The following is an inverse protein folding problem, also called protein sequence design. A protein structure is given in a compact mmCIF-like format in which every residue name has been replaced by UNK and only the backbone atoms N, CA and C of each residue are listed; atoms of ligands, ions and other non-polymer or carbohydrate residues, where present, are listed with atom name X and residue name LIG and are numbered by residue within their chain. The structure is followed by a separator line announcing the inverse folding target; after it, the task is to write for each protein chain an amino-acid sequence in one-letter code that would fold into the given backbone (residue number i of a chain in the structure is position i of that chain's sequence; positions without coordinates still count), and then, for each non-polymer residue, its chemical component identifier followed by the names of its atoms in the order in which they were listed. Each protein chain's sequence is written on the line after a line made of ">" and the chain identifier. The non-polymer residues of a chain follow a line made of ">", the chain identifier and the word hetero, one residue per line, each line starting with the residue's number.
data_IF_523928798272
#
_entry.id   IF_523928798272
#
_cell.length_a   1.000
_cell.length_b   1.000
_cell.length_c   1.000
_cell.angle_alpha   90.00
_cell.angle_beta   90.00
_cell.angle_gamma   90.00
#
_symmetry.space_group_name_H-M   'P 1'
#
loop_
_entity.id
_entity.type
_entity.pdbx_description
1 polymer ?
#
# COMPACT_ATOMS: atom_id res chain seq x y z
N UNK A 1 -26.90 11.87 2.80
CA UNK A 1 -25.02 12.25 3.13
C UNK A 1 -24.50 12.82 2.08
N UNK A 2 -23.63 13.70 2.25
CA UNK A 2 -22.62 14.69 1.21
C UNK A 2 -21.72 13.76 0.93
N UNK A 3 -21.36 13.50 -0.28
CA UNK A 3 -20.19 12.85 -0.72
C UNK A 3 -18.83 12.36 -0.50
N UNK A 4 -18.20 12.23 0.20
CA UNK A 4 -16.57 12.28 1.05
C UNK A 4 -15.65 12.49 -0.66
N UNK A 5 -15.37 13.47 -0.54
CA UNK A 5 -14.29 14.00 -1.34
C UNK A 5 -12.92 13.22 -1.19
N UNK A 6 -12.41 12.23 -2.35
CA UNK A 6 -11.12 11.75 -2.03
C UNK A 6 -10.19 13.18 -2.61
N UNK A 7 -9.45 12.97 -1.88
CA UNK A 7 -7.75 13.54 -2.77
C UNK A 7 -7.55 12.80 -3.65
N UNK A 8 -6.27 12.76 -4.41
CA UNK A 8 -5.56 12.19 -5.30
C UNK A 8 -5.29 11.31 -4.58
N UNK A 9 -4.45 11.96 -3.36
CA UNK A 9 -3.20 10.60 -2.73
C UNK A 9 -3.56 11.53 -0.95
N UNK A 10 -3.05 10.78 -0.19
CA UNK A 10 -3.08 10.98 1.22
C UNK A 10 -1.73 10.27 1.93
N UNK A 11 -1.73 11.00 2.83
CA UNK A 11 -0.18 10.39 3.89
C UNK A 11 -0.63 8.89 4.25
N UNK A 12 0.59 7.87 4.19
CA UNK A 12 0.12 6.91 5.10
C UNK A 12 1.91 7.22 5.92
N UNK A 13 1.63 6.84 7.03
CA UNK A 13 3.09 6.38 7.61
C UNK A 13 3.58 4.95 7.18
N UNK A 14 4.83 4.89 6.56
CA UNK A 14 5.43 3.81 6.25
C UNK A 14 6.66 3.32 6.93
N UNK A 15 7.16 3.72 8.40
CA UNK A 15 8.35 3.22 8.81
C UNK A 15 8.47 2.02 9.75
N UNK A 16 6.87 1.53 9.93
CA UNK A 16 6.84 0.14 10.08
C UNK A 16 7.31 -0.58 9.43
N UNK A 17 6.91 -0.67 8.05
CA UNK A 17 7.06 -1.18 6.68
C UNK A 17 8.67 -0.99 6.90
N UNK A 18 9.69 0.28 7.06
CA UNK A 18 11.02 -0.28 6.55
C UNK A 18 11.86 -1.00 8.11
N UNK A 19 11.10 -1.10 8.88
CA UNK A 19 11.32 -1.80 9.90
C UNK A 19 10.71 -3.77 9.85
N UNK A 20 10.73 -3.66 8.69
CA UNK A 20 10.43 -5.02 8.13
C UNK A 20 8.96 -5.78 8.64
N UNK A 21 8.08 -4.83 9.49
CA UNK A 21 7.03 -5.36 9.65
C UNK A 21 5.58 -5.74 8.56
N UNK A 22 5.81 -5.44 7.58
CA UNK A 22 5.12 -6.26 6.64
C UNK A 22 5.22 -7.60 6.82
N UNK A 23 6.25 -8.37 7.12
CA UNK A 23 6.48 -9.47 7.74
C UNK A 23 5.36 -10.22 8.75
N UNK A 24 5.02 -9.58 9.94
CA UNK A 24 4.17 -9.83 10.79
C UNK A 24 3.19 -10.52 10.27
N UNK A 25 2.36 -10.36 9.11
CA UNK A 25 0.98 -10.34 8.37
C UNK A 25 1.48 -11.85 7.60
N UNK A 26 0.92 -12.68 7.62
CA UNK A 26 1.47 -13.79 7.78
C UNK A 26 0.08 -14.44 7.82
N UNK A 27 -0.33 -15.66 5.83
CA UNK A 27 -0.95 -16.18 5.89
C UNK A 27 -1.55 -17.43 7.07
N UNK A 28 -2.49 -17.69 8.07
CA UNK A 28 -2.52 -19.35 8.48
C UNK A 28 -4.42 -19.57 8.59
N UNK A 29 -4.31 -20.63 8.56
CA UNK A 29 -5.38 -20.94 8.03
C UNK A 29 -6.69 -20.81 8.99
N UNK A 30 -7.51 -20.12 8.24
CA UNK A 30 -8.68 -19.98 9.68
C UNK A 30 -8.63 -18.21 9.67
N UNK A 31 -7.09 -17.60 9.73
CA UNK A 31 -6.82 -16.40 9.90
C UNK A 31 -6.47 -15.62 9.16
N UNK A 32 -6.33 -15.77 7.83
CA UNK A 32 -5.92 -15.51 6.75
C UNK A 32 -6.75 -14.18 6.19
N UNK A 33 -7.75 -14.61 6.08
CA UNK A 33 -9.08 -13.31 6.08
C UNK A 33 -8.94 -11.91 7.06
N UNK A 34 -8.55 -12.22 8.19
CA UNK A 34 -8.29 -11.19 9.13
C UNK A 34 -7.09 -10.58 8.45
N UNK A 35 -5.62 -11.17 7.99
CA UNK A 35 -4.71 -10.27 7.63
C UNK A 35 -5.32 -9.44 6.64
N UNK A 36 -5.86 -9.87 5.43
CA UNK A 36 -6.30 -9.59 4.49
C UNK A 36 -7.04 -7.79 4.40
N UNK A 37 -7.99 -8.32 5.42
CA UNK A 37 -8.99 -7.41 6.63
C UNK A 37 -8.41 -6.05 6.42
N UNK A 38 -7.40 -6.23 7.73
CA UNK A 38 -6.53 -5.21 8.34
C UNK A 38 -5.85 -4.61 7.46
N UNK A 39 -4.81 -4.79 6.19
CA UNK A 39 -4.39 -3.98 5.48
C UNK A 39 -5.35 -3.67 4.19
N UNK A 40 -6.26 -4.13 4.16
CA UNK A 40 -7.68 -3.12 3.73
C UNK A 40 -8.36 -1.91 4.32
N UNK A 41 -8.14 -1.97 5.60
CA UNK A 41 -8.80 -1.54 6.97
C UNK A 41 -8.04 -0.07 7.21
N UNK A 42 -6.13 -0.49 7.08
CA UNK A 42 -5.43 0.76 6.97
C UNK A 42 -5.60 1.44 5.98
N UNK A 43 -5.50 0.71 5.00
CA UNK A 43 -5.57 1.49 3.54
C UNK A 43 -7.24 2.57 3.63
N UNK A 44 -8.24 2.35 3.82
CA UNK A 44 -9.20 3.24 3.78
C UNK A 44 -9.25 3.96 5.41
N UNK A 45 -8.70 3.53 6.47
CA UNK A 45 -8.85 4.51 7.49
C UNK A 45 -7.42 5.95 6.70
N UNK A 46 -6.42 5.18 6.49
CA UNK A 46 -5.82 6.74 5.97
C UNK A 46 -6.13 7.25 4.73
N UNK A 47 -7.24 6.94 4.08
CA UNK A 47 -7.80 7.55 3.09
C UNK A 47 -8.76 8.86 3.70
N UNK A 48 -9.52 8.41 5.21
CA UNK A 48 -9.68 9.16 5.77
C UNK A 48 -9.66 10.32 6.82
N UNK A 49 -8.12 9.93 7.23
CA UNK A 49 -7.37 11.02 7.93
C UNK A 49 -7.32 12.14 8.03
N UNK A 50 -7.16 12.92 9.06
CA UNK A 50 -7.02 14.30 8.97
C UNK A 50 -5.49 14.74 9.04
N UNK A 51 -4.82 15.94 9.22
CA UNK A 51 -3.51 16.58 9.14
C UNK A 51 -2.93 15.98 10.86
N UNK A 52 -3.99 15.11 11.79
CA UNK A 52 -3.83 15.16 12.80
C UNK A 52 -3.64 13.35 13.12
N UNK A 53 -3.41 13.01 11.83
CA UNK A 53 -3.87 11.20 11.04
C UNK A 53 -4.82 10.67 11.99
N UNK A 54 -5.89 11.48 12.45
CA UNK A 54 -7.55 10.92 12.99
C UNK A 54 -8.11 10.72 11.57
N UNK A 55 -8.62 9.25 11.34
CA UNK A 55 -10.01 8.92 10.51
C UNK A 55 -10.95 9.45 11.71
N UNK A 56 -12.15 9.86 10.99
CA UNK A 56 -13.67 9.18 11.81
C UNK A 56 -14.40 8.87 10.51
N UNK A 57 -14.40 7.78 11.30
CA UNK A 57 -15.52 6.72 10.54
C UNK A 57 -16.35 5.47 10.86
N UNK A 58 -17.53 5.66 10.67
CA UNK A 58 -18.41 4.69 11.15
C UNK A 58 -18.46 3.06 10.63
N UNK A 59 -19.08 2.45 11.23
CA UNK A 59 -18.35 0.76 10.89
C UNK A 59 -19.25 0.79 9.71
N UNK A 60 -20.35 1.69 9.45
CA UNK A 60 -21.43 1.42 7.99
C UNK A 60 -20.68 1.90 6.93
N UNK A 61 -19.72 2.80 7.19
CA UNK A 61 -18.91 3.92 6.08
C UNK A 61 -17.48 2.59 6.03
N UNK A 62 -17.21 1.86 6.87
CA UNK A 62 -16.13 0.57 6.52
C UNK A 62 -17.03 -0.18 5.55
N UNK A 63 -17.98 -0.79 6.02
CA UNK A 63 -19.35 -1.96 5.24
C UNK A 63 -19.12 -1.25 3.51
N UNK A 64 -19.55 0.21 3.78
CA UNK A 64 -19.85 0.39 2.00
C UNK A 64 -18.97 0.74 1.59
N UNK A 65 -17.58 1.55 2.11
CA UNK A 65 -15.78 1.69 1.09
C UNK A 65 -15.36 0.18 0.87
N UNK A 66 -15.59 -1.08 1.85
CA UNK A 66 -14.63 -1.69 1.49
C UNK A 66 -15.60 -3.14 1.16
N UNK A 67 -16.43 -3.42 1.02
CA UNK A 67 -17.00 -4.47 1.17
C UNK A 67 -17.33 -5.69 2.12
N UNK A 68 -16.68 -5.20 2.98
CA UNK A 68 -16.51 -6.38 4.42
C UNK A 68 -17.41 -6.16 5.09
N UNK A 69 -17.84 -7.35 6.30
CA UNK A 69 -18.95 -7.54 6.74
C UNK A 69 -18.65 -6.50 8.00
N UNK A 70 -19.11 -6.50 8.97
CA UNK A 70 -18.82 -5.94 10.18
C UNK A 70 -18.04 -6.73 10.95
N UNK A 71 -18.05 -7.96 11.51
CA UNK A 71 -17.00 -8.83 12.04
C UNK A 71 -15.75 -9.08 11.07
N UNK A 72 -15.63 -9.20 9.56
CA UNK A 72 -14.21 -9.09 9.21
C UNK A 72 -13.69 -8.08 9.52
N UNK A 73 -14.31 -6.74 9.59
CA UNK A 73 -13.80 -5.18 9.67
C UNK A 73 -12.97 -5.21 11.35
N UNK A 74 -14.57 -5.67 12.47
CA UNK A 74 -13.78 -5.46 13.69
C UNK A 74 -12.14 -6.78 13.42
N UNK A 75 -12.47 -7.58 12.96
CA UNK A 75 -10.88 -8.90 13.39
C UNK A 75 -10.09 -8.63 12.53
N UNK A 76 -10.27 -7.10 11.54
CA UNK A 76 -8.63 -6.78 10.81
C UNK A 76 -8.16 -5.20 11.43
N UNK A 77 -9.65 -4.30 12.44
CA UNK A 77 -8.92 -3.35 13.04
C UNK A 77 -7.90 -4.02 14.49
N UNK A 78 -8.54 -5.73 14.85
CA UNK A 78 -8.13 -5.88 16.00
C UNK A 78 -7.14 -6.66 15.71
N UNK A 79 -6.35 -6.72 14.39
CA UNK A 79 -5.33 -7.17 13.89
C UNK A 79 -4.33 -6.24 13.56
N UNK A 80 -4.91 -4.74 13.70
CA UNK A 80 -3.97 -4.05 13.33
C UNK A 80 -3.66 -2.79 14.83
N UNK A 81 -4.70 -3.15 15.56
CA UNK A 81 -4.53 -2.60 17.15
C UNK A 81 -3.45 -3.71 17.52
N UNK A 82 -3.57 -4.68 17.98
CA UNK A 82 -2.31 -6.05 18.37
C UNK A 82 -1.36 -5.20 17.84
N UNK A 83 -0.89 -4.90 16.73
CA UNK A 83 0.15 -4.85 15.95
C UNK A 83 0.75 -3.37 16.39
N UNK A 84 -0.21 -2.51 17.06
CA UNK A 84 0.09 -1.16 17.52
C UNK A 84 0.39 -0.47 15.78
N UNK A 85 -0.60 -0.58 15.08
CA UNK A 85 -0.46 0.01 13.65
C UNK A 85 -1.50 0.80 13.74
N UNK A 86 -2.67 0.90 14.86
CA UNK A 86 -3.71 2.15 14.63
C UNK A 86 -4.53 1.87 16.15
N UNK A 87 -4.59 3.06 16.43
CA UNK A 87 -5.18 3.36 18.25
C UNK A 87 -6.82 3.19 17.80
N UNK A 88 -7.56 2.40 18.20
CA UNK A 88 -9.19 3.08 18.52
C UNK A 88 -9.89 4.04 19.06
N UNK A 89 -10.73 4.33 18.90
CA UNK A 89 -11.39 5.57 19.70
C UNK A 89 -10.69 6.66 20.34
N UNK A 90 -9.54 7.25 19.79
CA UNK A 90 -8.75 8.06 20.66
C UNK A 90 -9.52 9.85 20.67
N UNK A 91 -10.28 9.54 19.98
CA UNK A 91 -11.36 10.93 20.83
C UNK A 91 -12.83 10.34 20.67
N UNK A 92 -13.63 9.12 20.90
CA UNK A 92 -14.74 8.75 21.02
C UNK A 92 -15.04 7.76 19.90
N UNK A 93 -16.24 7.54 19.85
CA UNK A 93 -16.83 6.50 18.73
C UNK A 93 -16.48 6.41 17.68
N UNK A 94 -15.98 5.27 16.39
CA UNK A 94 -15.84 5.37 14.95
C UNK A 94 -14.56 6.63 14.81
N UNK A 95 -13.78 6.89 15.77
CA UNK A 95 -12.53 7.51 15.99
C UNK A 95 -11.18 6.91 15.55
N UNK A 96 -10.50 6.63 14.70
CA UNK A 96 -9.21 5.63 13.96
C UNK A 96 -8.10 6.29 13.80
N UNK A 97 -6.86 6.45 15.05
CA UNK A 97 -5.67 7.27 14.66
C UNK A 97 -4.66 5.99 14.06
N UNK A 98 -3.77 6.44 12.86
CA UNK A 98 -2.77 5.89 12.60
C UNK A 98 -1.50 6.34 13.67
N UNK A 99 -0.58 4.91 13.98
CA UNK A 99 0.17 5.38 14.48
C UNK A 99 1.79 5.76 13.88
N UNK A 100 2.70 6.20 14.80
CA UNK A 100 3.57 7.22 14.29
C UNK A 100 3.03 8.08 13.11
N UNK A 101 2.14 8.76 13.33
CA UNK A 101 1.45 9.51 11.72
C UNK A 101 2.61 11.14 12.42
N UNK A 102 3.39 11.21 11.42
CA UNK A 102 3.89 12.73 11.57
C UNK A 102 3.65 13.34 10.19
N UNK A 103 3.76 15.01 9.82
CA UNK A 103 3.54 15.34 8.94
C UNK A 103 4.80 15.57 8.09
N UNK A 104 6.11 15.91 8.75
CA UNK A 104 7.15 16.14 8.20
C UNK A 104 7.72 15.15 7.44
N UNK A 105 7.73 13.84 8.23
CA UNK A 105 8.57 13.06 7.29
C UNK A 105 7.92 11.44 8.03
N UNK A 106 8.75 10.19 7.93
CA UNK A 106 7.98 8.93 7.60
C UNK A 106 6.84 8.28 7.34
N UNK A 107 6.46 9.63 6.02
CA UNK A 107 5.18 8.86 5.23
C UNK A 107 5.20 8.99 3.70
N UNK A 108 4.70 8.62 3.17
CA UNK A 108 4.99 8.20 1.68
C UNK A 108 3.18 8.50 1.09
N UNK A 109 3.39 8.75 -0.04
CA UNK A 109 2.01 9.36 -0.90
C UNK A 109 1.47 7.92 -0.89
N UNK A 110 0.41 7.75 -0.43
CA UNK A 110 -0.58 6.58 -0.66
C UNK A 110 -1.95 6.90 -1.83
N UNK A 111 -2.10 6.40 -2.80
CA UNK A 111 -3.16 6.72 -4.08
C UNK A 111 -4.30 6.71 -3.54
N UNK A 112 -5.22 7.62 -3.65
CA UNK A 112 -6.61 8.02 -3.08
C UNK A 112 -8.23 8.12 -3.40
N UNK A 113 -7.87 9.02 -4.87
CA UNK A 113 -9.11 9.14 -5.43
C UNK A 113 -9.18 8.06 -6.48
N UNK A 114 -8.44 7.75 -7.26
CA UNK A 114 -8.00 6.75 -8.29
C UNK A 114 -8.53 5.25 -7.98
N UNK A 115 -8.42 4.99 -6.68
CA UNK A 115 -8.79 3.60 -6.66
C UNK A 115 -10.54 3.47 -5.84
N UNK A 116 -11.44 4.33 -6.21
CA UNK A 116 -12.62 4.67 -5.57
C UNK A 116 -13.31 4.92 -6.98
N UNK A 117 -14.22 4.35 -6.67
CA UNK A 117 -15.86 4.05 -7.98
C UNK A 117 -16.57 4.81 -7.21
N UNK A 118 -17.72 5.42 -7.22
CA UNK A 118 -18.92 5.43 -6.88
C UNK A 118 -18.87 5.47 -4.94
N UNK A 119 -18.06 5.52 -4.19
CA UNK A 119 -17.53 5.96 -3.16
C UNK A 119 -17.01 4.25 -2.72
N UNK A 120 -16.59 3.56 -3.38
CA UNK A 120 -16.23 1.90 -2.96
C UNK A 120 -15.09 1.98 -3.31
N UNK A 121 -13.79 1.19 -2.08
CA UNK A 121 -12.65 1.04 -2.75
C UNK A 121 -12.53 -0.29 -3.94
N UNK A 122 -12.52 -0.16 -4.99
CA UNK A 122 -12.62 -1.08 -6.30
C UNK A 122 -12.48 -2.36 -6.00
N UNK A 123 -10.88 -2.24 -5.86
CA UNK A 123 -10.49 -3.80 -5.16
C UNK A 123 -10.67 -4.39 -4.16
N UNK A 124 -10.97 -3.51 -3.31
CA UNK A 124 -11.18 -4.34 -1.45
C UNK A 124 -12.89 -4.90 -1.79
N UNK A 125 -13.61 -4.30 -2.88
CA UNK A 125 -14.86 -5.22 -3.12
C UNK A 125 -14.55 -6.52 -3.93
N UNK A 126 -13.54 -6.36 -5.04
CA UNK A 126 -13.47 -7.29 -5.76
C UNK A 126 -12.25 -8.61 -5.09
N UNK A 127 -12.03 -8.28 -3.71
CA UNK A 127 -10.93 -9.10 -2.54
C UNK A 127 -12.28 -10.47 -2.61
N UNK A 128 -12.54 -11.57 -2.66
CA UNK A 128 -12.67 -12.65 -1.54
C UNK A 128 -12.37 -12.67 -0.26
N UNK A 129 -10.94 -12.22 0.04
CA UNK A 129 -10.71 -12.21 1.55
C UNK A 129 -9.83 -13.56 1.84
N UNK A 130 -10.52 -14.55 0.65
CA UNK A 130 -10.04 -16.18 0.97
C UNK A 130 -8.55 -16.98 0.01
N UNK A 131 -7.86 -15.84 -0.80
CA UNK A 131 -6.32 -16.01 -0.97
C UNK A 131 -5.42 -15.47 -0.26
N UNK A 132 -4.59 -16.66 -0.53
CA UNK A 132 -3.20 -16.05 -0.10
C UNK A 132 -2.63 -14.95 -1.02
N UNK A 133 -2.80 -15.39 -2.44
CA UNK A 133 -2.40 -13.71 -3.49
C UNK A 133 -2.83 -12.41 -2.88
N UNK A 134 -4.24 -12.39 -2.67
CA UNK A 134 -4.60 -11.01 -2.22
C UNK A 134 -3.63 -10.94 -1.25
N UNK A 135 -3.04 -11.42 0.10
CA UNK A 135 -2.33 -10.81 1.26
C UNK A 135 -1.17 -10.47 0.43
N UNK A 136 -0.43 -11.38 -0.14
CA UNK A 136 0.66 -10.86 -1.24
C UNK A 136 0.42 -9.64 -2.09
N UNK A 137 -0.44 -9.51 -2.72
CA UNK A 137 -0.48 -8.51 -3.46
C UNK A 137 -0.48 -6.74 -2.15
N UNK A 138 -1.36 -7.36 -1.41
CA UNK A 138 -1.34 -6.05 -0.25
C UNK A 138 -0.18 -5.35 -0.29
N UNK A 139 1.03 -6.52 0.44
CA UNK A 139 2.12 -6.41 1.29
C UNK A 139 2.86 -5.66 0.40
N UNK A 140 2.93 -6.01 -1.13
CA UNK A 140 3.58 -6.00 -2.05
C UNK A 140 3.50 -4.17 -2.21
N UNK A 141 1.97 -3.91 -2.73
CA UNK A 141 1.33 -2.73 -2.54
C UNK A 141 1.78 -1.45 -1.79
N UNK A 142 1.72 -1.92 -0.42
CA UNK A 142 2.35 -1.37 0.47
C UNK A 142 3.56 -1.10 0.38
N UNK A 143 4.56 -1.57 0.04
CA UNK A 143 5.82 -1.52 0.40
C UNK A 143 6.29 -0.81 -1.41
N UNK A 144 5.60 -1.07 -2.13
CA UNK A 144 5.67 -0.20 -3.29
C UNK A 144 5.07 1.24 -2.98
N UNK A 145 4.34 1.28 -2.23
CA UNK A 145 3.81 2.87 -1.29
C UNK A 145 4.96 3.64 -1.12
N UNK A 146 5.76 2.30 0.11
CA UNK A 146 7.11 3.52 1.00
C UNK A 146 7.93 3.50 0.05
N UNK A 147 8.98 2.46 -0.57
CA UNK A 147 9.66 3.10 -1.65
C UNK A 147 9.57 3.35 -2.96
N UNK A 148 8.55 4.04 -3.51
CA UNK A 148 8.19 4.85 -4.35
C UNK A 148 9.02 6.28 -4.46
N UNK A 149 10.35 6.40 -5.66
CA UNK A 149 10.60 7.45 -6.23
C UNK A 149 10.13 8.54 -6.33
N UNK A 150 9.73 9.94 -6.05
CA UNK A 150 8.71 11.18 -6.01
C UNK A 150 9.61 11.68 -7.42
N UNK A 151 10.48 11.35 -8.04
CA UNK A 151 11.33 11.90 -9.52
C UNK A 151 10.49 11.10 -10.08
N UNK A 152 10.96 10.13 -10.36
CA UNK A 152 10.88 8.35 -10.95
C UNK A 152 9.19 8.06 -11.24
N UNK A 153 8.20 8.30 -10.21
CA UNK A 153 7.35 7.45 -10.50
C UNK A 153 7.67 6.14 -10.32
N UNK A 154 8.39 5.95 -9.74
CA UNK A 154 8.80 4.20 -10.01
C UNK A 154 9.31 3.66 -8.14
N UNK A 155 8.65 2.11 -7.93
CA UNK A 155 9.87 1.52 -7.03
C UNK A 155 10.38 0.48 -7.54
N UNK A 156 11.74 0.92 -7.51
CA UNK A 156 12.67 0.13 -8.07
C UNK A 156 13.41 -1.35 -6.87
N UNK A 157 12.59 -2.24 -6.68
CA UNK A 157 12.91 -3.15 -5.92
C UNK A 157 13.56 -4.95 -6.35
N UNK A 158 14.56 -4.73 -6.64
CA UNK A 158 14.79 -6.65 -6.41
C UNK A 158 14.07 -7.62 -5.83
N UNK A 159 14.20 -8.89 -6.30
CA UNK A 159 12.99 -9.67 -5.63
C UNK A 159 13.36 -10.18 -3.99
N UNK A 160 14.75 -9.58 -3.94
CA UNK A 160 16.02 -10.03 -2.71
C UNK A 160 15.32 -8.74 -1.66
N UNK A 161 15.39 -7.66 -2.34
CA UNK A 161 14.69 -6.75 -1.46
C UNK A 161 13.40 -7.19 -0.98
N UNK A 162 12.54 -7.03 -1.96
CA UNK A 162 11.34 -7.32 -1.84
C UNK A 162 10.40 -8.90 -0.60
N UNK A 163 11.93 -9.81 -0.47
CA UNK A 163 11.56 -10.50 -0.09
C UNK A 163 12.04 -10.17 1.58
N UNK A 164 12.88 -9.29 1.18
CA UNK A 164 14.09 -9.13 3.05
C UNK A 164 12.63 -7.98 3.46
N UNK A 165 11.94 -7.56 3.06
CA UNK A 165 10.27 -6.58 3.17
C UNK A 165 9.54 -7.38 3.51
N UNK A 166 8.78 -8.39 2.77
CA UNK A 166 8.08 -8.59 3.32
C UNK A 166 7.98 -10.21 3.90
N UNK A 167 8.87 -10.92 3.55
CA UNK A 167 9.29 -12.13 3.85
C UNK A 167 8.45 -13.18 2.62
N UNK A 168 8.02 -12.74 1.62
CA UNK A 168 7.26 -13.50 0.33
C UNK A 168 8.41 -14.03 -0.91
N UNK A 169 8.43 -15.25 -0.55
CA UNK A 169 9.16 -15.58 -1.45
C UNK A 169 8.90 -15.57 -3.44
N UNK A 170 9.98 -16.04 -4.22
CA UNK A 170 9.52 -15.45 -5.86
C UNK A 170 8.49 -15.81 -6.30
N UNK A 171 8.18 -16.84 -5.48
CA UNK A 171 7.03 -17.63 -6.37
C UNK A 171 5.45 -16.58 -5.95
N UNK A 172 5.35 -16.21 -5.02
CA UNK A 172 4.48 -15.85 -4.00
C UNK A 172 4.23 -14.03 -4.37
N UNK A 173 6.13 -13.29 -4.73
CA UNK A 173 5.77 -11.72 -5.57
C UNK A 173 5.04 -11.99 -6.45
N UNK A 174 5.36 -13.34 -7.62
CA UNK A 174 4.68 -13.11 -8.91
C UNK A 174 3.16 -13.25 -9.05
N UNK A 175 2.32 -13.97 -7.91
CA UNK A 175 1.07 -14.22 -7.80
C UNK A 175 0.29 -12.86 -6.97
N UNK A 176 1.42 -12.44 -6.27
CA UNK A 176 1.03 -11.32 -6.12
C UNK A 176 1.49 -9.68 -6.96
N UNK A 177 1.81 -9.54 -7.56
CA UNK A 177 2.23 -8.75 -8.67
C UNK A 177 0.63 -9.27 -9.80
N UNK A 178 0.89 -10.08 -10.40
CA UNK A 178 -0.20 -10.57 -10.75
C UNK A 178 -1.83 -9.68 -10.50
N UNK A 179 -1.83 -10.66 -9.11
CA UNK A 179 -3.62 -9.57 -8.38
C UNK A 179 -3.38 -8.37 -8.50
N UNK A 180 -2.20 -7.47 -8.17
CA UNK A 180 -2.01 -6.20 -8.62
C UNK A 180 -2.51 -5.66 -10.21
N UNK A 181 -1.94 -6.28 -10.54
CA UNK A 181 -1.74 -5.46 -12.27
C UNK A 181 -3.81 -6.04 -12.47
N UNK A 182 -3.93 -7.35 -12.46
CA UNK A 182 -5.31 -7.62 -12.47
C UNK A 182 -6.62 -6.51 -12.10
N UNK A 183 -5.83 -5.96 -10.88
CA UNK A 183 -6.84 -4.71 -9.91
C UNK A 183 -6.49 -3.48 -10.28
N UNK A 184 -5.88 -3.50 -11.46
CA UNK A 184 -4.91 -1.75 -12.00
C UNK A 184 -4.59 -1.31 -10.89
N UNK A 185 -3.68 -1.73 -9.73
CA UNK A 185 -3.36 -0.99 -8.65
C UNK A 185 -2.10 -0.55 -8.39
N UNK A 186 -1.39 -1.11 -9.86
CA UNK A 186 0.02 -1.20 -10.58
C UNK A 186 0.36 -1.39 -11.71
N UNK A 187 1.64 -0.69 -12.47
CA UNK A 187 1.90 -1.19 -13.62
C UNK A 187 3.25 -1.88 -13.53
N UNK A 188 3.89 -2.90 -14.22
CA UNK A 188 4.91 -3.85 -14.14
C UNK A 188 5.70 -2.65 -15.23
N UNK A 189 7.10 -2.15 -15.42
CA UNK A 189 8.12 -1.45 -16.15
C UNK A 189 9.05 -2.40 -15.85
N UNK A 190 9.74 -2.38 -17.82
CA UNK A 190 10.95 -2.78 -17.05
C UNK A 190 12.10 -1.88 -17.76
N UNK A 191 13.01 -1.84 -16.75
CA UNK A 191 14.07 -0.66 -16.96
C UNK A 191 15.64 -1.59 -17.00
N UNK A 192 16.38 -0.50 -17.82
CA UNK A 192 17.64 -1.10 -17.36
C UNK A 192 18.27 -1.67 -15.80
N UNK A 193 18.70 -2.70 -15.77
CA UNK A 193 19.53 -3.07 -14.87
C UNK A 193 19.92 -1.97 -14.01
N UNK A 194 19.98 -1.62 -12.68
CA UNK A 194 20.85 -1.20 -11.87
C UNK A 194 21.83 -2.22 -11.32
N UNK A 195 21.33 -3.46 -11.42
CA UNK A 195 22.78 -4.43 -10.81
C UNK A 195 23.50 -4.87 -11.75
N UNK A 196 23.30 -4.62 -13.35
CA UNK A 196 23.79 -5.32 -13.96
C UNK A 196 23.84 -4.81 -15.71
N UNK A 197 24.88 -4.22 -16.14
CA UNK A 197 24.97 -3.62 -17.24
C UNK A 197 24.59 -4.45 -19.06
N UNK A 198 24.14 -5.44 -18.71
CA UNK A 198 23.41 -6.07 -19.59
C UNK A 198 21.96 -6.74 -18.94
N UNK A 199 21.65 -6.77 -18.08
CA UNK A 199 20.27 -7.02 -17.44
C UNK A 199 19.03 -5.91 -17.55
N UNK A 200 18.14 -6.87 -17.58
CA UNK A 200 16.63 -5.58 -17.24
C UNK A 200 16.07 -5.92 -16.09
N UNK A 201 15.94 -4.73 -15.37
CA UNK A 201 14.44 -5.33 -13.78
C UNK A 201 13.63 -4.56 -13.86
N UNK A 202 13.21 -5.22 -12.73
CA UNK A 202 11.48 -4.70 -12.47
C UNK A 202 11.21 -3.45 -11.87
N UNK A 203 10.41 -2.68 -12.69
CA UNK A 203 9.93 -1.74 -11.76
C UNK A 203 8.70 -1.38 -11.61
N UNK A 204 8.12 -1.21 -10.27
CA UNK A 204 6.80 -1.04 -10.01
C UNK A 204 6.06 0.62 -10.00
N UNK A 205 5.24 0.55 -10.71
CA UNK A 205 4.45 2.11 -10.71
C UNK A 205 2.78 1.68 -10.05
N UNK A 206 2.86 2.54 -8.67
CA UNK A 206 1.66 2.68 -8.63
C UNK A 206 0.72 3.65 -9.47
N UNK A 207 -0.50 3.04 -9.66
CA UNK A 207 -1.29 3.08 -10.85
C UNK A 207 -2.03 4.67 -9.68
N UNK A 208 -3.05 5.41 -10.42
CA UNK A 208 -3.70 6.78 -9.96
C UNK A 208 -2.73 7.60 -8.76
N UNK A 209 -1.57 7.82 -9.28
CA UNK A 209 -0.45 8.68 -8.44
C UNK A 209 0.58 8.93 -9.80
N UNK A 210 0.56 11.05 -9.54
CA UNK A 210 1.81 11.25 -10.90
C UNK A 210 1.55 10.41 -12.41
N UNK A 211 0.59 10.40 -12.89
CA UNK A 211 0.24 9.57 -14.31
C UNK A 211 0.51 10.16 -14.87
N UNK A 212 0.62 11.75 -15.50
CA UNK A 212 1.55 12.43 -16.33
C UNK A 212 3.32 12.17 -16.45
N UNK A 213 3.62 11.35 -15.34
CA UNK A 213 5.21 11.11 -14.62
C UNK A 213 5.48 9.27 -15.04
N UNK A 214 5.21 8.85 -16.42
CA UNK A 214 5.86 7.83 -16.88
C UNK A 214 6.99 7.83 -18.19
N UNK A 215 7.28 6.82 -18.52
CA UNK A 215 8.40 6.80 -19.87
C UNK A 215 7.99 7.22 -21.04
N UNK A 216 7.01 7.88 -21.04
CA UNK A 216 6.52 8.62 -22.25
C UNK A 216 6.56 9.80 -22.29
N UNK A 217 6.69 10.54 -20.89
CA UNK A 217 7.02 11.81 -20.92
C UNK A 217 8.05 11.89 -19.93
N UNK A 218 9.30 10.91 -19.27
CA UNK A 218 10.43 11.53 -18.35
C UNK A 218 11.30 10.31 -19.30
N UNK A 219 12.59 10.76 -19.49
CA UNK A 219 14.01 10.05 -20.00
C UNK A 219 14.21 9.51 -18.49
N UNK A 220 13.95 7.83 -18.36
CA UNK A 220 13.95 7.56 -16.73
C UNK A 220 15.20 6.95 -17.12
N UNK A 221 15.81 6.12 -18.33
CA UNK A 221 16.73 5.65 -19.04
C UNK A 221 17.99 7.22 -18.96
N UNK A 222 17.66 8.27 -18.88
CA UNK A 222 18.66 9.74 -18.34
C UNK A 222 18.89 9.45 -17.24
N UNK A 223 17.53 9.64 -16.51
CA UNK A 223 17.86 10.10 -14.78
C UNK A 223 18.42 9.01 -14.01
N UNK A 224 18.66 7.29 -14.22
CA UNK A 224 19.34 6.03 -14.29
C UNK A 224 20.70 6.41 -14.40
N UNK A 225 20.89 6.83 -15.81
CA UNK A 225 22.52 6.96 -16.11
C UNK A 225 22.75 8.08 -15.10
N UNK A 226 21.90 9.39 -15.38
CA UNK A 226 22.57 10.29 -14.65
C UNK A 226 23.19 10.82 -13.05
N UNK A 227 22.37 9.21 -12.02
CA UNK A 227 22.27 9.34 -10.83
C UNK A 227 21.50 8.41 -9.98
N UNK A 228 21.37 7.10 -9.96
CA UNK A 228 21.06 5.84 -9.76
C UNK A 228 21.76 5.11 -9.25
N UNK A 229 23.34 4.99 -7.93
CA UNK A 229 22.98 4.30 -6.78
C UNK A 229 21.99 4.94 -6.39
N UNK A 230 20.94 3.94 -5.49
CA UNK A 230 19.64 3.88 -5.26
C UNK A 230 20.09 2.57 -4.58
N UNK A 231 20.85 2.55 -3.14
CA UNK A 231 21.11 1.29 -2.10
C UNK A 231 22.21 1.84 -1.49
N UNK A 232 21.17 2.30 -0.36
CA UNK A 232 21.87 2.84 0.98
C UNK A 232 21.62 4.53 0.50
N UNK A 233 21.64 5.18 1.96
CA UNK A 233 21.89 6.09 2.21
C UNK A 233 20.37 7.43 2.16
N UNK A 234 19.60 6.96 2.98
CA UNK A 234 19.04 8.12 3.67
C UNK A 234 18.56 8.02 4.78
N UNK A 235 19.20 8.73 6.06
CA UNK A 235 19.01 9.21 7.49
C UNK A 235 17.43 9.56 7.44
#
# INVERSE_FOLDING_TARGET
>A
MKAYRHHEWVRLPTEWIEQKRLQEFMWKKGEGGSQIAALIALIAIAHRTDDEGVARMTYDQFLLITGMSRATVAAGLDVLEKRQLLIREPHGQSTFQLVDFKLSEGWAKLPAKGLYQRGELLFAHRFGKRSQGELYALKLYLLFVSRRDRKLNLALLSYTAITEYTGLQRHQIRQGLDVLALNGMIHVERVESWESNVGKANAYRLAHLDGYRHRGTTDIDQILAAGGVIGMDAE
#
